data_IF_618652078123
#
_entry.id   IF_618652078123
#
_cell.length_a   1.000
_cell.length_b   1.000
_cell.length_c   1.000
_cell.angle_alpha   90.00
_cell.angle_beta   90.00
_cell.angle_gamma   90.00
#
_symmetry.space_group_name_H-M   'P 1'
#
loop_
_entity.id
_entity.type
_entity.pdbx_description
1 polymer ?
#
# COMPACT_ATOMS: atom_id res chain seq x y z
N UNK A 1 -25.21 32.17 54.10
CA UNK A 1 -24.54 30.83 53.05
C UNK A 1 -24.84 30.88 51.69
N UNK A 2 -23.76 31.06 51.24
CA UNK A 2 -23.86 30.93 49.13
C UNK A 2 -22.92 29.93 48.46
N UNK A 3 -23.30 28.66 48.44
CA UNK A 3 -22.46 27.84 47.84
C UNK A 3 -21.92 28.02 46.21
N UNK A 4 -20.89 28.46 46.43
CA UNK A 4 -19.72 28.19 45.43
C UNK A 4 -19.58 26.63 44.42
N UNK A 5 -20.76 26.93 43.80
CA UNK A 5 -21.11 25.60 43.06
C UNK A 5 -20.95 25.67 41.80
N UNK A 6 -20.32 26.35 40.82
CA UNK A 6 -20.40 27.09 39.70
C UNK A 6 -19.45 26.77 39.08
N UNK A 7 -18.30 27.23 39.66
CA UNK A 7 -16.71 27.24 38.40
C UNK A 7 -16.16 25.83 38.15
N UNK A 8 -16.61 25.00 39.00
CA UNK A 8 -16.02 23.43 39.10
C UNK A 8 -16.67 22.86 37.76
N UNK A 9 -18.23 23.04 37.06
CA UNK A 9 -18.46 22.72 36.22
C UNK A 9 -18.57 23.08 34.90
N UNK A 10 -18.04 24.89 35.14
CA UNK A 10 -17.31 24.93 33.64
C UNK A 10 -15.94 24.28 33.35
N UNK A 11 -14.97 23.86 34.33
CA UNK A 11 -13.56 23.59 34.03
C UNK A 11 -14.30 21.93 33.96
N UNK A 12 -15.34 21.35 34.30
CA UNK A 12 -15.45 19.89 33.75
C UNK A 12 -16.01 19.88 32.85
N UNK A 13 -16.82 20.21 31.78
CA UNK A 13 -17.26 20.71 30.74
C UNK A 13 -16.33 21.09 29.75
N UNK A 14 -15.13 21.46 29.68
CA UNK A 14 -14.00 22.40 29.05
C UNK A 14 -13.33 21.12 28.70
N UNK A 15 -12.60 20.26 30.15
CA UNK A 15 -11.72 18.76 29.79
C UNK A 15 -12.63 18.34 29.67
N UNK A 16 -13.64 17.66 29.57
CA UNK A 16 -14.84 16.70 28.80
C UNK A 16 -14.62 17.07 27.21
N UNK A 17 -14.52 18.26 26.89
CA UNK A 17 -14.82 18.94 25.44
C UNK A 17 -13.54 18.42 24.50
N UNK A 18 -12.31 18.98 25.41
CA UNK A 18 -11.03 18.53 24.82
C UNK A 18 -10.38 17.55 25.22
N UNK A 19 -11.15 16.31 25.86
CA UNK A 19 -10.99 14.77 26.06
C UNK A 19 -11.53 14.39 24.86
N UNK A 20 -13.13 14.69 24.50
CA UNK A 20 -13.91 14.25 23.35
C UNK A 20 -13.33 14.92 21.96
N UNK A 21 -12.70 16.07 21.82
CA UNK A 21 -11.73 16.24 20.33
C UNK A 21 -10.61 15.53 20.59
N UNK A 22 -10.06 15.49 21.37
CA UNK A 22 -8.42 14.90 21.22
C UNK A 22 -9.03 13.02 21.02
N UNK A 23 -9.94 12.39 21.43
CA UNK A 23 -10.74 10.96 21.38
C UNK A 23 -11.30 10.99 19.64
N UNK A 24 -11.72 12.34 18.94
CA UNK A 24 -11.77 12.46 17.84
C UNK A 24 -10.98 12.15 16.56
N UNK A 25 -9.96 12.99 16.84
CA UNK A 25 -8.87 12.78 16.35
C UNK A 25 -7.81 11.24 16.24
N UNK A 26 -7.84 11.02 17.56
CA UNK A 26 -7.51 9.74 17.52
C UNK A 26 -8.73 8.25 17.17
N UNK A 27 -9.67 8.41 17.00
CA UNK A 27 -10.11 7.43 15.86
C UNK A 27 -10.16 7.39 14.53
N UNK A 28 -9.38 8.09 14.13
CA UNK A 28 -9.22 7.50 12.93
C UNK A 28 -7.92 6.72 12.02
N UNK A 29 -7.17 6.22 13.43
CA UNK A 29 -6.36 5.63 12.64
C UNK A 29 -6.24 4.18 13.09
N UNK A 30 -6.85 2.86 13.43
CA UNK A 30 -6.75 1.69 13.20
C UNK A 30 -8.46 0.77 13.43
N UNK A 31 -8.42 0.48 12.08
CA UNK A 31 -9.46 -0.23 11.89
C UNK A 31 -8.58 -1.79 11.70
N UNK A 32 -9.62 -2.82 11.60
CA UNK A 32 -8.54 -4.41 11.61
C UNK A 32 -7.97 -4.38 9.85
N UNK A 33 -7.09 -4.60 9.50
CA UNK A 33 -6.70 -5.22 8.60
C UNK A 33 -5.02 -4.06 8.50
N UNK A 34 -4.23 -3.48 9.97
CA UNK A 34 -3.80 -2.03 10.12
C UNK A 34 -1.96 -2.47 9.56
N UNK A 35 -2.07 -2.64 8.49
CA UNK A 35 -0.65 -2.74 7.68
C UNK A 35 -0.99 -2.10 5.93
N UNK A 36 0.09 -2.16 5.26
CA UNK A 36 0.06 -1.13 3.84
C UNK A 36 -0.15 -2.35 2.75
N UNK A 37 -0.44 -3.63 3.17
CA UNK A 37 -0.47 -4.24 2.33
C UNK A 37 -1.29 -5.66 2.86
N UNK A 38 -2.42 -6.02 1.83
CA UNK A 38 -3.73 -6.91 1.66
C UNK A 38 -2.79 -8.39 1.96
N UNK A 39 -3.27 -9.02 2.29
CA UNK A 39 -2.54 -10.74 2.54
C UNK A 39 -3.18 -11.15 1.30
N UNK A 40 -2.88 -11.88 0.34
CA UNK A 40 -3.52 -12.75 -0.92
C UNK A 40 -3.15 -14.24 -0.99
N UNK A 41 -4.13 -15.10 -0.62
CA UNK A 41 -3.31 -16.43 -0.93
C UNK A 41 -3.94 -17.35 -2.27
N UNK A 42 -2.88 -17.93 -2.74
CA UNK A 42 -3.19 -18.26 -4.47
C UNK A 42 -4.18 -19.41 -4.45
N UNK A 43 -4.73 -19.34 -5.36
CA UNK A 43 -6.00 -20.55 -5.62
C UNK A 43 -5.36 -21.01 -6.63
N UNK A 44 -5.26 -22.91 -6.99
CA UNK A 44 -4.76 -23.17 -8.84
C UNK A 44 -3.45 -22.77 -9.09
N UNK A 45 -2.58 -22.26 -8.40
CA UNK A 45 -1.50 -21.92 -8.66
C UNK A 45 -1.18 -20.43 -8.72
N UNK A 46 -2.05 -19.70 -8.71
CA UNK A 46 -2.30 -18.41 -9.14
C UNK A 46 -2.69 -17.22 -8.18
N UNK A 47 -2.28 -15.96 -7.54
CA UNK A 47 -3.27 -14.75 -7.25
C UNK A 47 -4.40 -13.96 -8.06
N UNK A 48 -5.57 -13.90 -7.63
CA UNK A 48 -6.14 -13.82 -8.53
C UNK A 48 -6.39 -12.12 -7.60
N UNK A 49 -6.69 -11.18 -8.70
CA UNK A 49 -7.21 -9.93 -8.26
C UNK A 49 -8.21 -9.00 -9.06
N UNK A 50 -10.11 -8.68 -8.43
CA UNK A 50 -10.56 -8.17 -9.68
C UNK A 50 -9.97 -6.79 -9.94
N UNK A 51 -9.74 -6.66 -11.00
CA UNK A 51 -9.50 -5.28 -11.71
C UNK A 51 -10.37 -4.21 -11.06
N UNK A 52 -11.68 -4.13 -11.10
CA UNK A 52 -12.41 -3.22 -10.30
C UNK A 52 -11.82 -2.91 -9.09
N UNK A 53 -11.06 -3.65 -8.01
CA UNK A 53 -10.61 -3.39 -6.52
C UNK A 53 -9.50 -2.48 -7.05
N UNK A 54 -8.49 -2.43 -8.33
CA UNK A 54 -6.60 -1.91 -8.74
C UNK A 54 -7.48 -0.78 -9.18
N UNK A 55 -8.31 -0.50 -10.13
CA UNK A 55 -8.44 0.31 -10.72
C UNK A 55 -8.71 2.04 -10.99
N UNK A 56 -8.96 2.34 -9.23
CA UNK A 56 -9.10 3.53 -9.04
C UNK A 56 -8.18 4.86 -8.96
N UNK A 57 -7.15 4.18 -9.91
CA UNK A 57 -5.78 5.48 -10.02
C UNK A 57 -4.59 5.04 -8.81
N UNK A 58 -5.26 4.52 -7.91
CA UNK A 58 -4.58 4.10 -6.91
C UNK A 58 -4.22 2.75 -6.35
N UNK A 59 -2.55 3.06 -6.10
CA UNK A 59 -1.45 1.73 -5.88
C UNK A 59 -2.11 0.95 -4.62
N UNK A 60 -2.53 0.01 -5.17
CA UNK A 60 -3.10 -1.11 -3.87
C UNK A 60 -1.66 -1.83 -3.98
N UNK A 61 -1.36 -2.39 -2.41
CA UNK A 61 -0.61 -3.12 -1.92
C UNK A 61 -0.75 -4.34 -1.73
N UNK A 62 -0.07 -5.65 -1.59
CA UNK A 62 -0.45 -6.75 -1.42
C UNK A 62 0.98 -7.45 -0.90
N UNK A 63 0.41 -8.45 0.09
CA UNK A 63 1.07 -9.45 0.34
C UNK A 63 1.17 -10.95 0.06
N UNK A 64 2.54 -11.50 -0.35
CA UNK A 64 1.82 -13.28 -0.40
C UNK A 64 3.25 -13.82 0.52
N UNK A 65 2.63 -14.79 0.69
CA UNK A 65 3.86 -15.27 2.06
C UNK A 65 4.38 -16.86 1.47
N UNK A 66 5.10 -17.24 1.27
CA UNK A 66 6.01 -18.52 0.75
C UNK A 66 7.10 -18.65 1.61
N UNK A 67 7.21 -19.88 2.68
CA UNK A 67 7.99 -20.31 3.19
C UNK A 67 8.35 -19.68 4.41
N UNK A 68 7.42 -18.53 4.49
CA UNK A 68 7.54 -17.82 6.03
C UNK A 68 8.29 -16.33 5.73
N UNK A 69 8.68 -16.59 3.96
CA UNK A 69 8.85 -15.26 3.60
C UNK A 69 7.74 -14.19 2.61
N UNK A 70 7.88 -13.09 2.93
CA UNK A 70 6.69 -12.26 2.69
C UNK A 70 7.32 -11.57 1.43
N UNK A 71 6.58 -11.82 0.75
CA UNK A 71 6.81 -11.27 -0.85
C UNK A 71 5.72 -9.75 -1.31
N UNK A 72 5.97 -8.81 -1.05
CA UNK A 72 5.44 -7.65 -0.99
C UNK A 72 5.22 -7.15 -2.84
N UNK A 73 4.19 -6.58 -3.29
CA UNK A 73 4.16 -6.35 -4.47
C UNK A 73 2.75 -4.86 -4.72
N UNK A 74 3.01 -4.70 -6.07
CA UNK A 74 1.74 -3.39 -6.26
C UNK A 74 0.97 -3.36 -7.18
N UNK A 75 -0.53 -2.91 -7.54
CA UNK A 75 -0.76 -2.92 -8.88
C UNK A 75 -1.24 -1.11 -8.67
N UNK A 76 -1.23 -0.44 -9.97
CA UNK A 76 -1.49 0.96 -10.19
C UNK A 76 -1.79 1.17 -11.29
N UNK A 77 -3.01 1.66 -11.21
CA UNK A 77 -3.32 2.24 -12.69
C UNK A 77 -2.82 3.76 -13.37
N UNK A 78 -2.10 3.35 -13.82
CA UNK A 78 -0.96 4.65 -14.60
C UNK A 78 -2.10 5.69 -15.32
N UNK A 79 -1.41 6.52 -15.33
CA UNK A 79 -2.31 7.90 -15.61
C UNK A 79 -2.66 8.18 -17.49
N UNK A 80 -2.12 7.04 -17.90
CA UNK A 80 -2.30 6.45 -19.59
C UNK A 80 -3.34 5.35 -19.51
N UNK A 81 -4.08 5.49 -18.14
CA UNK A 81 -4.80 4.07 -18.29
C UNK A 81 -5.09 2.78 -18.14
N UNK A 82 -3.25 2.43 -18.17
CA UNK A 82 -2.98 0.56 -18.28
C UNK A 82 -2.77 0.48 -16.56
N UNK A 83 -3.42 -0.96 -16.23
CA UNK A 83 -2.76 -1.08 -15.06
C UNK A 83 -1.15 -1.95 -15.16
N UNK A 84 -0.35 -1.84 -13.73
CA UNK A 84 0.90 -1.95 -14.13
C UNK A 84 1.07 -2.89 -12.54
N UNK A 85 1.71 -3.38 -12.72
CA UNK A 85 2.09 -4.78 -11.36
C UNK A 85 3.70 -4.56 -11.80
N UNK A 86 4.07 -4.44 -10.52
CA UNK A 86 5.73 -4.46 -9.69
C UNK A 86 5.91 -4.87 -8.27
N UNK A 87 7.11 -5.39 -7.89
CA UNK A 87 7.50 -5.70 -6.88
C UNK A 87 7.33 -4.68 -5.84
N UNK A 88 7.51 -4.49 -4.80
CA UNK A 88 7.67 -3.69 -3.57
C UNK A 88 8.84 -3.17 -3.42
N UNK A 89 10.05 -2.96 -4.85
CA UNK A 89 11.84 -3.17 -4.43
C UNK A 89 11.85 -3.00 -5.54
N UNK A 90 13.21 -2.52 -5.83
CA UNK A 90 14.19 -2.08 -6.87
C UNK A 90 15.11 -3.41 -6.87
N UNK A 91 16.15 -3.23 -8.22
CA UNK A 91 16.94 -3.72 -8.10
C UNK A 91 18.56 -2.98 -6.99
N UNK A 92 18.36 -1.65 -6.80
CA UNK A 92 19.05 -1.18 -6.24
C UNK A 92 18.96 -0.76 -4.41
N UNK A 93 17.96 -0.91 -4.31
CA UNK A 93 17.60 -0.27 -2.67
C UNK A 93 16.37 -1.60 -1.98
N UNK A 94 16.48 -2.59 -2.53
CA UNK A 94 15.37 -3.96 -1.93
C UNK A 94 16.37 -4.20 -0.66
N UNK A 95 17.38 -3.90 -0.48
CA UNK A 95 17.94 -4.49 1.05
C UNK A 95 17.35 -3.61 2.24
N UNK A 96 17.09 -2.33 1.63
CA UNK A 96 16.68 -1.27 3.05
C UNK A 96 15.12 -1.88 3.14
N UNK A 97 14.41 -2.68 2.26
CA UNK A 97 13.05 -3.19 2.63
C UNK A 97 12.00 -1.91 3.14
N UNK A 98 12.54 -0.91 2.39
CA UNK A 98 11.36 0.31 2.75
C UNK A 98 10.01 0.56 1.55
N UNK A 99 10.58 -0.02 0.11
CA UNK A 99 9.87 -0.32 -0.68
C UNK A 99 9.03 1.25 -1.86
N UNK A 100 8.32 1.32 -1.99
CA UNK A 100 7.79 2.36 -2.86
C UNK A 100 6.09 2.77 -2.02
N UNK A 101 5.94 4.40 -2.44
CA UNK A 101 4.53 4.88 -2.10
C UNK A 101 4.52 5.73 -3.52
N UNK A 102 2.87 5.80 -3.55
CA UNK A 102 2.34 6.74 -4.82
C UNK A 102 2.27 8.13 -4.45
N UNK A 103 2.73 9.25 -5.01
CA UNK A 103 2.43 10.72 -4.72
C UNK A 103 2.09 10.96 -6.25
N UNK A 104 0.34 11.44 -6.36
CA UNK A 104 -0.09 11.67 -7.41
C UNK A 104 0.45 10.82 -8.55
N UNK A 105 0.60 11.38 -9.42
CA UNK A 105 1.24 10.25 -11.22
C UNK A 105 2.91 9.91 -11.11
N UNK A 106 3.03 9.89 -9.95
CA UNK A 106 4.63 9.15 -9.52
C UNK A 106 4.71 8.14 -8.57
N UNK A 107 5.15 7.21 -8.72
CA UNK A 107 5.73 5.83 -7.64
C UNK A 107 7.21 6.32 -7.14
N UNK A 108 7.39 6.43 -5.75
CA UNK A 108 8.47 7.36 -4.80
C UNK A 108 9.08 6.36 -4.23
N UNK A 109 10.14 5.68 -4.14
CA UNK A 109 11.08 5.13 -3.37
C UNK A 109 11.43 6.09 -2.20
N UNK A 110 10.75 4.89 -1.14
CA UNK A 110 11.19 5.57 0.16
C UNK A 110 12.05 5.53 0.47
N UNK A 111 13.10 4.54 0.11
CA UNK A 111 14.82 4.88 0.72
C UNK A 111 15.45 6.16 0.25
N UNK A 112 15.54 6.21 -1.57
CA UNK A 112 16.64 7.16 -2.21
C UNK A 112 15.54 8.47 -2.65
N UNK A 113 14.12 8.33 -1.90
CA UNK A 113 13.06 10.04 -2.97
C UNK A 113 12.91 9.67 -4.49
N UNK A 114 13.89 8.95 -5.34
CA UNK A 114 13.52 8.74 -6.76
C UNK A 114 12.45 8.85 -6.94
N UNK A 115 11.94 9.28 -8.41
CA UNK A 115 10.38 9.21 -8.71
C UNK A 115 10.22 8.99 -9.82
N UNK A 116 8.77 7.71 -10.67
CA UNK A 116 8.76 7.31 -11.74
C UNK A 116 7.27 7.66 -12.09
N UNK A 117 7.27 7.84 -13.16
CA UNK A 117 5.91 8.35 -13.61
C UNK A 117 4.71 7.09 -13.48
N UNK A 118 3.86 6.63 -12.54
CA UNK A 118 2.92 5.58 -13.09
C UNK A 118 2.63 4.68 -14.40
N UNK A 119 2.83 5.76 -15.13
CA UNK A 119 2.73 4.55 -17.07
C UNK A 119 3.67 4.51 -17.13
N UNK A 120 5.38 4.28 -16.08
CA UNK A 120 6.14 4.45 -16.99
C UNK A 120 6.71 2.98 -15.73
N UNK A 121 5.78 2.41 -15.51
CA UNK A 121 5.63 0.64 -14.61
C UNK A 121 5.74 -0.44 -15.12
N UNK A 122 6.58 -1.08 -15.06
CA UNK A 122 6.52 -2.20 -15.67
C UNK A 122 7.26 -2.62 -17.04
N UNK A 123 7.13 -3.73 -17.73
CA UNK A 123 8.43 -4.00 -18.43
C UNK A 123 9.33 -3.45 -19.08
N UNK A 124 8.57 -2.55 -19.94
CA UNK A 124 10.10 -1.42 -20.72
C UNK A 124 10.56 -0.74 -20.03
N UNK A 125 10.40 -0.39 -18.79
CA UNK A 125 11.00 0.34 -17.88
C UNK A 125 12.03 -0.65 -16.54
N UNK A 126 11.60 -1.98 -16.66
CA UNK A 126 12.11 -2.91 -15.65
C UNK A 126 13.82 -2.59 -15.45
N UNK A 127 14.49 -2.32 -14.56
CA UNK A 127 15.59 -2.28 -14.12
C UNK A 127 16.10 -1.50 -13.29
N UNK A 128 17.04 -1.46 -12.41
CA UNK A 128 17.91 -0.25 -11.86
C UNK A 128 17.12 0.03 -10.66
N UNK A 129 16.82 1.14 -10.81
CA UNK A 129 15.68 1.79 -9.71
C UNK A 129 13.90 2.20 -9.74
N UNK A 130 13.71 1.58 -10.72
CA UNK A 130 12.07 1.81 -11.10
C UNK A 130 12.17 0.83 -10.82
N UNK A 131 10.70 0.64 -9.75
CA UNK A 131 9.66 -0.93 -9.53
C UNK A 131 9.97 -2.38 -10.15
N UNK A 132 10.70 -3.29 -9.59
CA UNK A 132 11.05 -4.16 -10.48
C UNK A 132 9.55 -4.99 -11.15
N UNK A 133 9.87 -5.20 -12.09
CA UNK A 133 8.50 -5.91 -12.98
C UNK A 133 8.28 -6.96 -12.16
N UNK A 134 6.87 -6.97 -12.07
CA UNK A 134 6.20 -8.40 -12.12
C UNK A 134 5.00 -8.52 -12.82
N UNK A 135 5.75 -9.90 -13.95
CA UNK A 135 4.69 -10.16 -15.03
C UNK A 135 3.06 -10.37 -14.09
N UNK A 136 2.09 -10.50 -15.07
CA UNK A 136 0.29 -11.00 -14.77
C UNK A 136 0.03 -10.78 -16.27
N UNK A 137 -0.90 -11.73 -16.00
CA UNK A 137 -2.23 -11.87 -17.42
C UNK A 137 -2.98 -10.76 -16.90
N UNK A 138 -3.87 -9.88 -17.78
CA UNK A 138 -4.80 -9.30 -17.10
C UNK A 138 -5.87 -9.20 -18.00
N UNK A 139 -7.46 -9.19 -18.23
CA UNK A 139 -8.27 -9.47 -18.92
C UNK A 139 -9.42 -8.49 -18.26
N UNK A 140 -10.73 -8.50 -18.81
CA UNK A 140 -11.46 -7.28 -18.62
C UNK A 140 -11.97 -7.17 -17.12
N UNK A 141 -12.04 -8.08 -16.34
CA UNK A 141 -12.38 -9.20 -14.89
C UNK A 141 -11.15 -8.94 -14.03
N UNK A 142 -10.04 -9.47 -14.36
CA UNK A 142 -9.00 -10.32 -13.71
C UNK A 142 -7.95 -9.82 -13.54
N UNK A 143 -6.62 -9.62 -12.52
CA UNK A 143 -5.73 -9.73 -12.71
C UNK A 143 -4.90 -10.96 -12.06
N UNK A 144 -4.14 -11.73 -13.08
CA UNK A 144 -3.36 -13.11 -12.58
C UNK A 144 -2.55 -13.05 -12.59
N UNK A 145 -1.74 -13.24 -11.18
CA UNK A 145 -0.16 -13.77 -10.95
C UNK A 145 0.10 -14.73 -10.70
N UNK A 146 0.98 -15.92 -11.28
CA UNK A 146 1.55 -16.78 -10.59
C UNK A 146 2.07 -16.87 -9.63
N UNK A 147 1.71 -17.79 -9.32
CA UNK A 147 2.88 -18.03 -7.62
C UNK A 147 4.84 -18.25 -8.18
N UNK A 148 4.60 -18.88 -9.53
CA UNK A 148 6.33 -18.80 -9.95
C UNK A 148 6.43 -17.31 -10.27
N UNK A 149 5.97 -17.09 -10.68
CA UNK A 149 6.34 -15.31 -10.93
C UNK A 149 7.01 -14.32 -10.06
N UNK A 150 5.60 -14.62 -8.12
CA UNK A 150 6.07 -13.86 -7.09
C UNK A 150 7.22 -14.50 -6.39
N UNK A 151 7.15 -15.75 -6.41
CA UNK A 151 8.76 -16.24 -6.37
C UNK A 151 9.79 -16.35 -6.87
N UNK A 152 9.72 -15.44 -8.39
CA UNK A 152 11.07 -15.12 -8.72
C UNK A 152 12.04 -13.76 -8.26
N UNK A 153 10.49 -12.80 -7.52
CA UNK A 153 10.83 -11.96 -6.70
C UNK A 153 11.34 -11.99 -5.63
N UNK A 154 11.40 -13.34 -4.91
CA UNK A 154 11.52 -14.07 -3.72
C UNK A 154 12.77 -13.11 -3.16
N UNK A 155 14.08 -12.91 -4.37
CA UNK A 155 15.42 -12.29 -3.77
C UNK A 155 15.44 -10.85 -3.46
N UNK A 156 14.28 -9.96 -3.69
CA UNK A 156 14.30 -9.07 -3.37
C UNK A 156 14.01 -8.34 -1.69
N UNK A 157 13.30 -9.62 -1.27
CA UNK A 157 12.75 -9.71 -0.12
C UNK A 157 13.11 -10.72 0.82
#
# INVERSE_FOLDING_TARGET
MVCHCRKGLKYLLLVSLSLVVAATVAFAFTIPGMGKYDKVKPVNGSVVIPVSKVSDGKAHYYKFTDGGKEINFFLVKGSDGVLHTAFDACDVCFREKKGYEQQGDKMVCKNCGMKFATARIGAASSGGCNPSHLPAKIDAANVSITVTDLKAGARFF
#
